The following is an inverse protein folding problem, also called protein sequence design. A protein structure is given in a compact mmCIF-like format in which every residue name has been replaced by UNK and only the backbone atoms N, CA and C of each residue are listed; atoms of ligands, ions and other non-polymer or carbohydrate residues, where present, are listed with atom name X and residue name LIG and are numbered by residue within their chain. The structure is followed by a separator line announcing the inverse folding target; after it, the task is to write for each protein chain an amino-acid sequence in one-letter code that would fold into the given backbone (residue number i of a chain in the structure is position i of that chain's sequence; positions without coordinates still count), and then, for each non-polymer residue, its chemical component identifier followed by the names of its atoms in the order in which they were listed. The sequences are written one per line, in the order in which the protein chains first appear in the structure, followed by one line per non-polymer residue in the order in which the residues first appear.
data_IF_069039409361
#
_entry.id   IF_069039409361
#
_cell.length_a   1.000
_cell.length_b   1.000
_cell.length_c   1.000
_cell.angle_alpha   90.00
_cell.angle_beta   90.00
_cell.angle_gamma   90.00
#
_symmetry.space_group_name_H-M   'P 1'
#
loop_
_entity.id
_entity.type
_entity.pdbx_description
1 polymer ?
#
# COMPACT_ATOMS: atom_id res chain seq x y z
N UNK A 1 65.46 3.97 -17.15
CA UNK A 1 65.36 5.06 -17.64
C UNK A 1 65.70 4.84 -18.93
N UNK A 2 65.00 4.71 -19.57
CA UNK A 2 64.58 4.75 -21.13
C UNK A 2 63.08 4.83 -21.56
N UNK A 3 62.79 5.47 -22.74
CA UNK A 3 61.22 5.70 -23.46
C UNK A 3 60.87 4.80 -24.55
N UNK A 4 59.41 4.90 -24.54
CA UNK A 4 58.39 4.09 -25.49
C UNK A 4 58.65 3.09 -26.31
N UNK A 5 57.76 2.92 -27.28
CA UNK A 5 55.95 3.39 -27.37
C UNK A 5 55.11 2.71 -26.51
N UNK A 6 53.99 2.64 -26.56
CA UNK A 6 52.96 3.50 -27.26
C UNK A 6 52.57 2.91 -28.52
N UNK A 7 51.53 2.04 -28.53
CA UNK A 7 50.46 0.98 -28.99
C UNK A 7 49.40 1.16 -28.98
N UNK A 8 48.53 2.42 -29.23
CA UNK A 8 47.44 2.30 -29.50
C UNK A 8 46.50 1.37 -30.27
N UNK A 9 45.47 0.15 -29.23
CA UNK A 9 44.72 -0.42 -29.19
C UNK A 9 43.78 0.21 -30.14
N UNK A 10 43.53 0.56 -30.86
CA UNK A 10 41.90 1.23 -30.95
C UNK A 10 41.02 0.35 -30.65
N UNK A 11 40.01 0.43 -29.78
CA UNK A 11 38.98 -0.32 -29.20
C UNK A 11 37.94 0.07 -30.40
N UNK A 12 38.12 -0.49 -31.72
CA UNK A 12 36.65 -1.02 -32.35
C UNK A 12 35.46 -1.40 -31.25
N UNK A 13 34.93 -0.48 -31.04
CA UNK A 13 33.57 -0.83 -30.23
C UNK A 13 32.77 -1.50 -31.53
N UNK A 14 32.61 -3.11 -30.98
CA UNK A 14 31.51 -3.72 -32.34
C UNK A 14 30.65 -3.03 -32.45
N UNK A 15 29.66 -2.44 -33.74
CA UNK A 15 28.40 -0.92 -33.82
C UNK A 15 27.26 -2.27 -33.38
N UNK A 16 26.29 -1.50 -32.67
CA UNK A 16 25.49 -2.01 -31.39
C UNK A 16 24.27 -3.01 -31.77
N UNK A 17 24.42 -3.56 -32.97
CA UNK A 17 23.61 -4.09 -33.34
C UNK A 17 23.67 -5.70 -33.97
N UNK A 18 24.60 -6.57 -33.20
CA UNK A 18 24.76 -7.74 -33.61
C UNK A 18 23.60 -8.52 -32.54
N UNK A 19 22.71 -8.78 -33.77
CA UNK A 19 21.35 -9.94 -32.63
C UNK A 19 22.78 -11.25 -32.28
N UNK A 20 22.49 -11.93 -31.53
CA UNK A 20 22.87 -13.53 -31.34
C UNK A 20 22.81 -14.32 -32.39
N UNK A 21 23.43 -15.33 -33.62
CA UNK A 21 23.25 -15.76 -34.36
C UNK A 21 21.85 -17.04 -34.23
N UNK A 22 21.43 -17.48 -33.61
CA UNK A 22 19.64 -17.76 -32.83
C UNK A 22 18.83 -16.91 -32.88
N UNK A 23 18.78 -15.50 -32.47
CA UNK A 23 18.13 -14.56 -32.52
C UNK A 23 17.42 -13.80 -33.99
N UNK A 24 18.76 -14.27 -34.62
CA UNK A 24 18.28 -13.98 -35.92
C UNK A 24 17.77 -14.62 -36.89
N UNK A 25 18.26 -16.22 -36.66
CA UNK A 25 17.42 -17.30 -36.94
C UNK A 25 15.81 -17.22 -36.86
N UNK A 26 15.60 -16.90 -35.47
CA UNK A 26 14.04 -16.74 -35.03
C UNK A 26 13.74 -15.68 -36.15
N UNK A 27 14.26 -14.99 -36.40
CA UNK A 27 13.22 -13.46 -37.13
C UNK A 27 13.84 -13.72 -38.75
N UNK A 28 14.38 -14.51 -38.73
CA UNK A 28 14.70 -14.41 -40.66
C UNK A 28 13.78 -15.85 -41.14
N UNK A 29 13.88 -17.15 -40.36
CA UNK A 29 12.72 -17.89 -40.82
C UNK A 29 11.18 -18.05 -41.14
N UNK A 30 10.56 -16.76 -40.44
CA UNK A 30 9.37 -16.46 -40.78
C UNK A 30 8.95 -15.84 -42.44
N UNK A 31 10.45 -15.31 -42.25
CA UNK A 31 10.43 -14.22 -43.58
C UNK A 31 10.64 -15.02 -44.77
N UNK A 32 11.52 -15.98 -44.45
CA UNK A 32 11.93 -17.16 -45.51
C UNK A 32 11.28 -18.36 -46.24
N UNK A 33 10.56 -18.54 -45.11
CA UNK A 33 9.36 -19.50 -45.41
C UNK A 33 8.33 -19.04 -46.46
N UNK A 34 8.11 -17.49 -46.10
CA UNK A 34 6.74 -16.85 -46.64
C UNK A 34 6.94 -16.65 -48.39
N UNK A 35 8.44 -16.99 -48.65
CA UNK A 35 8.82 -16.31 -49.78
C UNK A 35 8.51 -17.38 -50.86
N UNK A 36 7.81 -18.07 -51.95
CA UNK A 36 7.90 -19.04 -52.87
C UNK A 36 9.28 -19.42 -53.32
N UNK A 37 9.95 -18.10 -53.92
CA UNK A 37 11.57 -17.89 -54.58
C UNK A 37 12.62 -16.98 -54.65
N UNK A 38 13.68 -17.61 -54.40
CA UNK A 38 14.43 -16.23 -54.23
C UNK A 38 15.00 -15.61 -55.41
N UNK A 39 14.14 -14.84 -55.95
CA UNK A 39 14.10 -14.30 -57.41
C UNK A 39 16.08 -14.03 -58.06
N UNK A 40 16.19 -14.52 -59.24
CA UNK A 40 17.39 -14.67 -59.38
C UNK A 40 17.59 -13.30 -60.39
N UNK A 41 18.32 -12.31 -59.52
CA UNK A 41 19.47 -11.35 -60.78
C UNK A 41 20.41 -12.55 -61.21
N UNK A 42 20.71 -12.50 -62.54
CA UNK A 42 21.99 -13.13 -62.99
C UNK A 42 23.41 -12.41 -62.66
N UNK A 43 24.06 -13.11 -62.48
CA UNK A 43 25.67 -13.49 -62.02
C UNK A 43 25.93 -12.13 -60.89
N UNK A 44 26.42 -12.29 -60.00
CA UNK A 44 27.32 -13.13 -59.10
C UNK A 44 27.21 -13.12 -57.65
N UNK A 45 27.97 -14.83 -57.15
CA UNK A 45 28.29 -14.68 -56.09
C UNK A 45 26.97 -14.74 -54.84
N UNK A 46 27.58 -15.48 -54.14
CA UNK A 46 26.71 -16.01 -52.83
C UNK A 46 25.74 -14.80 -52.07
N UNK A 47 24.27 -15.28 -51.66
CA UNK A 47 23.33 -14.16 -50.82
C UNK A 47 23.88 -14.55 -49.42
N UNK A 48 24.15 -13.17 -49.34
CA UNK A 48 24.42 -13.11 -47.50
C UNK A 48 23.35 -12.82 -47.15
N UNK A 49 23.06 -13.50 -45.94
CA UNK A 49 21.78 -13.62 -45.09
C UNK A 49 21.67 -12.21 -44.90
N UNK A 50 22.34 -11.14 -44.87
CA UNK A 50 22.33 -9.69 -44.08
C UNK A 50 21.72 -8.80 -45.44
N UNK A 51 22.48 -9.06 -46.86
CA UNK A 51 21.62 -8.41 -47.75
C UNK A 51 20.03 -8.85 -47.88
N UNK A 52 19.23 -10.32 -47.63
CA UNK A 52 17.74 -10.26 -47.49
C UNK A 52 16.93 -9.42 -46.64
N UNK A 53 17.36 -9.07 -45.27
CA UNK A 53 16.86 -7.86 -44.48
C UNK A 53 16.72 -6.81 -44.85
N UNK A 54 17.86 -6.18 -45.46
CA UNK A 54 17.90 -4.85 -45.94
C UNK A 54 17.11 -4.15 -47.09
N UNK A 55 17.47 -5.31 -48.29
CA UNK A 55 16.90 -5.31 -49.53
C UNK A 55 14.95 -5.23 -49.54
N UNK A 56 14.81 -6.08 -48.43
CA UNK A 56 13.12 -6.04 -48.00
C UNK A 56 12.69 -4.47 -47.68
N UNK A 57 13.64 -3.70 -47.00
CA UNK A 57 12.68 -2.48 -46.43
C UNK A 57 13.27 -1.48 -47.64
N UNK A 58 13.97 -1.52 -47.96
CA UNK A 58 14.63 -0.06 -48.62
C UNK A 58 14.63 -0.28 -50.46
N UNK A 59 14.19 -1.41 -51.03
CA UNK A 59 13.31 -1.86 -52.29
C UNK A 59 15.36 -1.47 -53.18
N UNK A 60 16.13 -1.42 -52.81
CA UNK A 60 17.70 -1.48 -53.94
C UNK A 60 18.95 -1.59 -52.51
N UNK A 61 19.77 -2.04 -52.72
CA UNK A 61 21.20 -2.60 -52.37
C UNK A 61 21.92 -1.10 -53.28
N UNK A 62 22.44 -0.24 -52.64
CA UNK A 62 23.76 0.47 -52.57
C UNK A 62 24.96 -0.13 -52.60
N UNK A 63 25.83 0.26 -53.78
CA UNK A 63 27.05 -0.94 -53.45
C UNK A 63 28.02 0.12 -52.17
N UNK A 64 27.27 0.66 -51.25
CA UNK A 64 28.26 1.52 -50.65
C UNK A 64 27.68 0.89 -49.39
N UNK A 65 27.17 -0.65 -48.97
CA UNK A 65 26.96 -0.92 -47.88
C UNK A 65 28.24 -1.62 -47.61
N UNK A 66 29.37 -1.19 -46.87
CA UNK A 66 30.44 -1.48 -45.88
C UNK A 66 30.82 -2.89 -46.04
N UNK A 67 31.48 -3.37 -46.93
CA UNK A 67 31.74 -4.78 -47.51
C UNK A 67 32.42 -5.64 -46.19
N UNK A 68 32.92 -5.15 -45.27
CA UNK A 68 33.41 -5.57 -43.84
C UNK A 68 32.85 -6.32 -42.96
N UNK A 69 31.20 -6.04 -43.04
CA UNK A 69 30.26 -7.24 -42.17
C UNK A 69 29.73 -8.17 -42.94
N UNK A 70 29.72 -7.84 -44.16
CA UNK A 70 29.46 -9.07 -44.89
C UNK A 70 30.70 -9.88 -45.44
N UNK A 71 31.54 -9.34 -45.37
CA UNK A 71 32.72 -10.42 -45.62
C UNK A 71 33.15 -11.35 -44.13
N UNK A 72 32.64 -10.27 -43.11
CA UNK A 72 33.02 -10.92 -41.37
C UNK A 72 31.92 -12.30 -40.99
N UNK A 73 30.82 -11.69 -42.03
CA UNK A 73 29.86 -12.63 -41.81
C UNK A 73 29.43 -13.35 -42.59
N UNK A 74 30.21 -13.68 -43.70
CA UNK A 74 30.28 -14.76 -44.41
C UNK A 74 31.34 -15.73 -44.27
N UNK A 75 32.92 -14.72 -44.04
CA UNK A 75 33.72 -15.64 -43.14
C UNK A 75 33.11 -16.38 -41.92
N UNK A 76 32.73 -15.86 -41.07
CA UNK A 76 32.00 -16.72 -39.81
C UNK A 76 30.99 -17.64 -39.82
N UNK A 77 30.24 -17.51 -41.01
CA UNK A 77 29.43 -18.50 -41.52
C UNK A 77 29.97 -19.83 -42.32
N UNK A 78 30.95 -19.59 -43.01
CA UNK A 78 31.96 -20.72 -43.54
C UNK A 78 33.14 -21.16 -42.55
N UNK A 79 33.05 -20.93 -41.49
CA UNK A 79 34.18 -21.12 -40.44
C UNK A 79 33.14 -21.99 -39.37
N UNK A 80 32.27 -21.73 -38.95
CA UNK A 80 31.30 -22.14 -37.79
C UNK A 80 30.18 -23.41 -38.84
N UNK A 81 29.82 -22.98 -39.96
CA UNK A 81 29.25 -24.03 -40.43
C UNK A 81 29.62 -24.41 -42.02
N UNK A 82 30.58 -25.21 -42.34
CA UNK A 82 31.32 -25.86 -43.33
C UNK A 82 30.66 -26.69 -44.14
N UNK A 83 30.12 -25.89 -45.21
CA UNK A 83 29.07 -27.20 -45.91
C UNK A 83 30.23 -27.51 -47.51
N UNK A 84 30.12 -28.81 -47.56
CA UNK A 84 30.68 -29.32 -48.81
C UNK A 84 29.97 -28.98 -50.14
N UNK A 85 28.80 -28.38 -50.07
CA UNK A 85 27.78 -28.77 -51.42
C UNK A 85 27.19 -27.56 -51.16
N UNK A 86 26.98 -26.87 -52.25
CA UNK A 86 26.63 -25.62 -52.89
C UNK A 86 25.39 -24.74 -52.12
N UNK A 87 25.78 -23.70 -51.45
CA UNK A 87 24.58 -23.45 -50.65
C UNK A 87 23.23 -23.09 -51.85
N UNK A 88 22.18 -23.43 -51.21
CA UNK A 88 21.13 -23.73 -51.49
C UNK A 88 20.32 -23.07 -50.56
N UNK A 89 19.05 -22.19 -51.00
CA UNK A 89 18.06 -22.03 -50.21
C UNK A 89 17.86 -22.72 -49.31
N UNK A 90 17.65 -24.19 -49.77
CA UNK A 90 17.19 -24.91 -48.91
C UNK A 90 18.10 -26.00 -47.52
N UNK A 91 19.32 -25.34 -48.16
CA UNK A 91 20.26 -25.64 -47.07
C UNK A 91 20.41 -24.59 -46.09
N UNK A 92 20.76 -23.68 -46.45
CA UNK A 92 20.27 -22.60 -45.36
C UNK A 92 19.39 -22.51 -44.67
N UNK A 93 17.95 -22.72 -45.13
CA UNK A 93 16.59 -23.01 -44.38
C UNK A 93 17.05 -23.91 -42.88
N UNK A 94 17.84 -25.22 -43.36
CA UNK A 94 17.57 -26.12 -42.58
C UNK A 94 18.68 -25.82 -41.32
N UNK A 95 19.69 -25.54 -41.97
CA UNK A 95 21.01 -24.81 -41.00
C UNK A 95 20.24 -23.70 -39.97
N UNK A 96 19.32 -22.66 -40.35
CA UNK A 96 19.00 -21.44 -39.80
C UNK A 96 17.52 -22.76 -39.26
N UNK A 97 17.04 -22.88 -39.30
CA UNK A 97 16.18 -24.48 -38.32
C UNK A 97 16.64 -25.08 -37.21
N UNK A 98 17.72 -25.31 -37.27
CA UNK A 98 19.03 -26.30 -36.80
C UNK A 98 19.34 -24.94 -35.72
N UNK A 99 19.70 -24.68 -35.63
CA UNK A 99 20.24 -23.09 -35.08
C UNK A 99 19.48 -22.53 -33.94
N UNK A 100 17.99 -21.91 -34.79
CA UNK A 100 17.06 -21.74 -34.10
C UNK A 100 16.63 -22.84 -32.96
N UNK A 101 16.32 -24.12 -33.23
CA UNK A 101 16.39 -24.78 -32.25
C UNK A 101 17.22 -25.39 -31.18
N UNK A 102 18.19 -25.54 -31.78
CA UNK A 102 19.48 -25.59 -30.58
C UNK A 102 19.64 -23.96 -29.70
N UNK A 103 19.15 -23.05 -30.25
CA UNK A 103 19.46 -21.84 -29.34
C UNK A 103 18.15 -21.69 -28.67
N UNK A 104 16.90 -22.01 -28.87
CA UNK A 104 15.92 -22.35 -28.25
C UNK A 104 15.95 -23.40 -26.89
N UNK A 105 16.61 -24.46 -27.26
CA UNK A 105 17.16 -25.35 -26.36
C UNK A 105 17.83 -24.74 -25.46
N UNK A 106 19.01 -24.07 -25.87
CA UNK A 106 19.86 -23.53 -24.97
C UNK A 106 19.43 -22.72 -24.07
N UNK A 107 18.51 -21.43 -24.21
CA UNK A 107 17.53 -20.42 -23.90
C UNK A 107 16.68 -20.57 -23.17
N UNK A 108 16.12 -21.60 -23.25
CA UNK A 108 14.94 -22.09 -22.50
C UNK A 108 15.34 -23.10 -21.01
N UNK A 109 16.44 -23.75 -21.16
CA UNK A 109 17.23 -24.14 -19.74
C UNK A 109 17.37 -23.59 -19.41
N UNK A 110 17.86 -22.20 -18.32
CA UNK A 110 18.42 -21.86 -17.74
C UNK A 110 17.38 -22.02 -16.43
N UNK A 111 16.09 -21.47 -16.87
CA UNK A 111 15.19 -21.29 -16.35
C UNK A 111 14.31 -22.92 -15.66
N UNK A 112 14.43 -23.84 -16.48
CA UNK A 112 14.03 -25.47 -16.46
C UNK A 112 15.04 -25.90 -15.80
N UNK A 113 16.35 -25.40 -16.27
CA UNK A 113 17.42 -26.19 -15.05
C UNK A 113 17.15 -25.58 -13.62
N UNK A 114 16.99 -24.52 -13.19
CA UNK A 114 16.69 -24.19 -11.93
C UNK A 114 15.42 -24.51 -11.11
N UNK A 115 14.31 -25.02 -12.04
CA UNK A 115 13.35 -25.67 -11.58
C UNK A 115 13.51 -27.18 -11.45
N UNK A 116 14.36 -27.42 -12.49
CA UNK A 116 14.75 -28.60 -12.05
C UNK A 116 15.42 -29.46 -10.69
N UNK A 117 17.11 -27.71 -10.42
CA UNK A 117 17.55 -28.03 -9.31
C UNK A 117 15.86 -27.79 -8.20
N UNK A 118 15.34 -27.26 -8.41
CA UNK A 118 14.42 -27.28 -7.42
C UNK A 118 13.50 -28.57 -6.56
N UNK A 119 13.04 -28.68 -7.82
CA UNK A 119 12.45 -30.30 -7.60
C UNK A 119 13.34 -31.75 -7.11
N UNK A 120 14.44 -31.35 -7.66
CA UNK A 120 16.07 -32.51 -7.38
C UNK A 120 15.84 -32.45 -5.77
N UNK A 121 15.10 -31.30 -4.91
CA UNK A 121 15.39 -30.70 -3.64
C UNK A 121 13.79 -31.36 -2.52
N UNK A 122 14.57 -32.43 -2.14
CA UNK A 122 13.90 -33.38 -1.36
C UNK A 122 12.95 -32.62 -0.21
N UNK A 123 13.63 -31.46 0.01
CA UNK A 123 12.83 -30.08 1.19
C UNK A 123 11.54 -29.68 0.32
N UNK A 124 11.63 -29.35 -1.15
CA UNK A 124 10.70 -28.69 -1.97
C UNK A 124 9.78 -29.66 -2.49
N UNK A 125 9.77 -30.97 -2.26
CA UNK A 125 9.25 -31.50 -3.04
C UNK A 125 8.13 -32.29 -1.59
N UNK A 126 8.46 -32.05 -0.37
CA UNK A 126 7.69 -32.13 0.99
C UNK A 126 6.89 -31.52 1.22
N UNK A 127 7.44 -30.33 1.10
CA UNK A 127 6.74 -28.77 1.31
C UNK A 127 5.70 -29.01 0.46
N UNK A 128 5.70 -29.21 -1.14
CA UNK A 128 4.72 -29.30 -2.07
C UNK A 128 4.10 -30.28 -2.15
N UNK A 129 4.17 -31.43 -1.54
CA UNK A 129 3.88 -32.48 -0.70
C UNK A 129 2.49 -31.80 -0.31
N UNK A 130 3.14 -31.35 1.34
CA UNK A 130 1.94 -30.96 2.18
C UNK A 130 0.86 -29.56 2.05
N UNK A 131 1.61 -28.43 1.14
CA UNK A 131 0.64 -27.69 0.43
C UNK A 131 -0.38 -28.19 -0.51
N UNK A 132 0.28 -29.12 -1.55
CA UNK A 132 -0.80 -30.08 -2.23
C UNK A 132 -2.21 -30.93 -0.76
N UNK A 133 -1.77 -31.33 -0.62
CA UNK A 133 -2.81 -31.75 0.43
C UNK A 133 -3.28 -30.84 1.34
N UNK A 134 -2.67 -29.40 1.80
CA UNK A 134 -3.27 -28.64 2.39
C UNK A 134 -4.54 -28.03 1.64
N UNK A 135 -4.29 -27.92 -0.04
CA UNK A 135 -5.09 -27.35 -0.85
C UNK A 135 -6.44 -28.12 -0.87
N UNK A 136 -6.47 -29.89 -1.05
CA UNK A 136 -7.46 -30.56 -1.57
C UNK A 136 -7.94 -30.97 -0.26
N UNK A 137 -7.33 -30.70 1.21
CA UNK A 137 -7.92 -31.15 2.58
C UNK A 137 -8.66 -29.69 3.38
N UNK A 138 -7.92 -28.76 3.12
CA UNK A 138 -8.15 -27.34 4.30
C UNK A 138 -8.95 -26.14 3.14
N UNK A 139 -7.80 -25.62 2.13
CA UNK A 139 -8.43 -24.24 1.42
C UNK A 139 -9.49 -24.36 0.83
N UNK A 140 -9.03 -25.32 -0.13
CA UNK A 140 -10.04 -25.57 -1.44
C UNK A 140 -11.74 -26.23 -0.98
N UNK A 141 -11.67 -26.92 0.12
CA UNK A 141 -13.30 -27.44 0.81
C UNK A 141 -13.54 -25.93 1.49
N UNK A 142 -12.54 -25.52 2.11
CA UNK A 142 -13.07 -23.76 2.70
C UNK A 142 -13.59 -22.64 1.62
N UNK A 143 -13.47 -23.07 0.75
CA UNK A 143 -13.39 -21.92 -0.34
C UNK A 143 -14.92 -22.30 -1.19
N UNK A 144 -15.10 -24.26 -1.51
CA UNK A 144 -16.06 -24.13 -1.99
C UNK A 144 -17.09 -24.04 -0.66
N UNK A 145 -17.12 -24.32 0.27
CA UNK A 145 -17.83 -23.69 1.46
C UNK A 145 -18.57 -22.54 1.45
N UNK A 146 -17.85 -21.63 1.49
CA UNK A 146 -17.96 -20.13 1.14
C UNK A 146 -18.55 -19.65 0.02
N UNK A 147 -18.35 -20.66 -0.86
CA UNK A 147 -19.42 -20.53 -1.86
C UNK A 147 -20.79 -20.57 -2.44
N UNK A 148 -20.90 -22.01 -1.46
CA UNK A 148 -21.83 -22.73 -1.55
C UNK A 148 -22.74 -22.74 -0.66
N UNK A 149 -22.05 -21.70 0.66
CA UNK A 149 -22.96 -21.64 2.07
C UNK A 149 -24.42 -20.94 1.87
N UNK A 150 -25.13 -20.73 2.48
CA UNK A 150 -26.62 -20.53 2.37
C UNK A 150 -26.18 -19.04 3.55
N UNK A 151 -25.71 -19.42 4.48
CA UNK A 151 -25.30 -18.64 5.46
C UNK A 151 -24.19 -19.02 6.71
N UNK A 152 -23.47 -17.53 6.55
CA UNK A 152 -22.31 -17.61 7.17
C UNK A 152 -22.33 -18.71 8.18
N UNK A 153 -23.13 -19.03 9.29
CA UNK A 153 -23.08 -19.53 10.41
C UNK A 153 -22.83 -21.20 9.65
N UNK A 154 -23.03 -21.69 8.81
CA UNK A 154 -22.77 -23.17 8.36
C UNK A 154 -20.95 -23.06 8.06
N UNK A 155 -20.57 -22.05 7.84
CA UNK A 155 -18.64 -21.67 7.63
C UNK A 155 -18.80 -22.34 9.35
N UNK A 156 -18.84 -21.22 10.18
CA UNK A 156 -18.58 -21.69 11.22
C UNK A 156 -18.52 -23.01 12.19
N UNK A 157 -19.75 -23.94 11.89
CA UNK A 157 -19.45 -25.70 12.29
C UNK A 157 -18.28 -26.26 11.72
N UNK A 158 -18.31 -25.80 10.21
CA UNK A 158 -17.13 -26.46 9.67
C UNK A 158 -15.40 -25.73 10.25
N UNK A 159 -15.40 -24.67 10.27
CA UNK A 159 -13.91 -23.80 10.79
C UNK A 159 -13.73 -24.34 12.40
N UNK A 160 -15.31 -24.87 12.52
CA UNK A 160 -14.52 -25.38 14.49
C UNK A 160 -14.33 -27.28 14.35
N UNK A 161 -14.79 -27.99 12.81
CA UNK A 161 -14.21 -29.65 13.02
C UNK A 161 -13.00 -29.29 12.21
N UNK A 162 -12.48 -28.59 11.61
CA UNK A 162 -11.45 -27.93 10.94
C UNK A 162 -10.30 -28.07 11.78
N UNK A 163 -10.85 -26.76 12.94
CA UNK A 163 -9.72 -26.38 14.30
C UNK A 163 -9.11 -27.58 14.79
N UNK A 164 -10.45 -28.22 15.20
CA UNK A 164 -10.29 -29.63 16.08
C UNK A 164 -9.52 -30.96 15.55
N UNK A 165 -9.34 -30.76 14.04
CA UNK A 165 -8.62 -31.90 13.31
C UNK A 165 -7.34 -31.47 13.25
N UNK A 166 -7.23 -29.85 13.31
CA UNK A 166 -5.73 -29.61 12.84
C UNK A 166 -5.02 -29.31 14.67
N UNK A 167 -5.89 -29.58 15.22
CA UNK A 167 -5.40 -29.87 16.88
C UNK A 167 -4.74 -31.38 16.91
N UNK A 168 -5.77 -32.55 16.33
CA UNK A 168 -5.09 -33.70 16.45
C UNK A 168 -3.95 -33.95 15.37
N UNK A 169 -4.06 -32.81 14.14
CA UNK A 169 -2.95 -33.05 13.50
C UNK A 169 -1.70 -32.80 13.89
N UNK A 170 -1.91 -31.74 14.91
CA UNK A 170 -0.65 -31.15 15.66
C UNK A 170 0.34 -32.12 16.48
N UNK A 171 -0.74 -32.72 17.31
CA UNK A 171 0.24 -34.03 18.03
C UNK A 171 0.37 -34.68 17.62
N UNK A 172 -0.61 -35.45 16.04
CA UNK A 172 -0.10 -36.53 15.85
C UNK A 172 -0.04 -36.24 14.21
N UNK A 173 1.02 -35.76 13.67
CA UNK A 173 1.01 -35.33 12.25
C UNK A 173 1.00 -36.00 10.87
N UNK A 174 1.26 -37.43 10.85
CA UNK A 174 1.05 -38.75 10.11
C UNK A 174 -0.56 -38.58 9.71
N UNK A 175 -1.50 -38.18 10.61
CA UNK A 175 -3.08 -38.06 10.59
C UNK A 175 -3.62 -37.23 9.16
N UNK A 176 -2.93 -36.18 9.09
CA UNK A 176 -2.97 -35.07 7.79
C UNK A 176 -2.75 -35.95 6.41
N UNK A 177 -1.55 -36.81 6.37
CA UNK A 177 -1.33 -37.13 5.25
C UNK A 177 -2.43 -38.84 4.84
N UNK A 178 -3.13 -39.04 5.95
CA UNK A 178 -4.11 -40.24 5.69
C UNK A 178 -5.19 -39.46 4.75
N UNK A 179 -5.75 -38.35 4.21
CA UNK A 179 -6.28 -37.70 3.52
C UNK A 179 -8.32 -37.74 4.13
N UNK A 180 -7.88 -37.83 5.10
CA UNK A 180 -9.16 -38.10 6.33
C UNK A 180 -9.67 -36.81 6.79
N UNK A 181 -9.92 -35.61 6.19
CA UNK A 181 -10.23 -34.20 6.40
C UNK A 181 -11.90 -34.47 6.82
N UNK A 182 -12.36 -33.59 7.90
CA UNK A 182 -14.10 -33.64 8.16
C UNK A 182 -14.38 -33.08 7.70
N UNK A 183 -14.37 -32.63 6.19
CA UNK A 183 -14.52 -31.71 5.37
C UNK A 183 -15.95 -32.65 4.43
N UNK A 184 -17.34 -32.13 4.78
CA UNK A 184 -18.01 -32.60 3.86
C UNK A 184 -17.71 -32.97 2.66
N UNK A 185 -17.90 -34.00 1.97
CA UNK A 185 -17.52 -34.28 0.69
C UNK A 185 -18.68 -33.39 0.13
N UNK A 186 -17.71 -31.94 -0.50
CA UNK A 186 -18.42 -30.81 -1.26
C UNK A 186 -17.68 -31.63 -2.53
N UNK A 187 -18.00 -32.82 -3.13
CA UNK A 187 -17.69 -33.07 -4.45
C UNK A 187 -18.01 -32.17 -5.60
N UNK A 188 -17.63 -31.56 -5.95
CA UNK A 188 -17.55 -30.94 -7.37
C UNK A 188 -16.62 -31.29 -8.23
N UNK A 189 -16.51 -31.83 -9.17
CA UNK A 189 -15.59 -31.90 -10.27
C UNK A 189 -15.05 -31.40 -10.83
N UNK A 190 -14.02 -30.13 -10.30
CA UNK A 190 -14.02 -29.01 -10.91
C UNK A 190 -12.40 -29.31 -11.20
N UNK A 191 -11.70 -28.64 -12.55
CA UNK A 191 -10.42 -28.86 -12.93
C UNK A 191 -9.42 -28.65 -12.16
N UNK A 192 -9.44 -28.80 -10.95
CA UNK A 192 -8.58 -28.22 -9.70
C UNK A 192 -9.04 -29.19 -8.79
N UNK A 193 -10.02 -30.23 -8.42
CA UNK A 193 -10.25 -31.03 -7.37
C UNK A 193 -10.52 -31.97 -8.06
N UNK A 194 -10.03 -33.06 -8.55
CA UNK A 194 -9.37 -34.57 -9.01
C UNK A 194 -9.36 -35.30 -8.12
N UNK A 195 -10.42 -36.30 -7.53
CA UNK A 195 -10.14 -37.65 -6.50
C UNK A 195 -8.80 -37.79 -6.74
N UNK A 196 -8.33 -38.26 -7.93
CA UNK A 196 -7.46 -39.01 -8.18
C UNK A 196 -6.00 -37.85 -8.25
N UNK A 197 -6.37 -36.36 -7.99
CA UNK A 197 -5.16 -35.75 -7.16
C UNK A 197 -5.24 -36.10 -5.88
N UNK A 198 -6.37 -36.07 -5.31
CA UNK A 198 -5.69 -36.11 -3.56
C UNK A 198 -5.27 -37.87 -3.55
N UNK A 199 -5.80 -38.76 -4.36
CA UNK A 199 -5.59 -40.25 -4.03
C UNK A 199 -3.78 -40.44 -4.40
N UNK A 200 -3.40 -39.44 -5.29
CA UNK A 200 -1.79 -39.66 -5.68
C UNK A 200 -1.40 -38.67 -4.49
N UNK A 201 -1.73 -38.12 -4.11
CA UNK A 201 -0.87 -36.94 -2.90
C UNK A 201 -0.86 -37.88 -1.63
N UNK A 202 -2.00 -38.34 -1.15
CA UNK A 202 -2.26 -39.89 -0.09
C UNK A 202 -1.46 -40.89 -0.33
N UNK A 203 -1.20 -41.38 -1.75
CA UNK A 203 -0.60 -42.76 -2.31
C UNK A 203 0.85 -42.41 -1.92
N UNK A 204 1.49 -41.15 -1.70
CA UNK A 204 2.80 -40.39 -1.43
C UNK A 204 2.96 -41.10 -0.27
N UNK A 205 4.70 -42.00 -0.13
CA UNK A 205 4.91 -42.03 1.34
C UNK A 205 5.03 -40.76 2.12
N UNK A 206 4.72 -40.94 3.39
CA UNK A 206 5.09 -39.30 4.41
C UNK A 206 6.07 -39.74 5.00
N UNK A 207 6.78 -38.47 5.22
CA UNK A 207 8.29 -38.65 6.01
C UNK A 207 8.34 -37.75 7.04
N UNK A 208 9.43 -38.22 7.85
CA UNK A 208 9.74 -37.37 9.03
C UNK A 208 9.61 -35.87 8.62
N UNK A 209 10.11 -35.80 7.60
CA UNK A 209 10.41 -34.00 7.58
C UNK A 209 8.46 -33.57 7.14
N UNK A 210 8.08 -34.33 6.29
CA UNK A 210 6.57 -34.05 5.68
C UNK A 210 5.82 -33.86 6.95
N UNK A 211 6.22 -34.86 8.24
CA UNK A 211 5.45 -34.81 9.75
C UNK A 211 5.72 -33.12 10.78
N UNK A 212 7.14 -33.14 10.54
CA UNK A 212 7.50 -31.65 11.32
C UNK A 212 6.86 -30.29 10.72
N UNK A 213 6.90 -30.15 9.59
CA UNK A 213 5.93 -29.52 8.57
C UNK A 213 4.85 -29.65 9.05
N UNK A 214 3.79 -30.59 8.59
CA UNK A 214 2.28 -30.49 9.29
C UNK A 214 2.83 -29.79 10.64
N UNK A 215 3.29 -30.36 11.27
CA UNK A 215 2.85 -30.27 12.59
C UNK A 215 3.19 -28.79 12.88
N UNK A 216 4.04 -27.64 12.38
CA UNK A 216 4.17 -26.65 12.16
C UNK A 216 3.08 -25.81 11.56
N UNK A 217 2.54 -25.99 10.44
CA UNK A 217 1.28 -25.84 9.51
C UNK A 217 -0.02 -25.72 10.35
N UNK A 218 -0.10 -27.02 11.14
CA UNK A 218 -1.00 -27.36 11.89
C UNK A 218 -1.01 -25.97 13.07
N UNK A 219 -0.46 -25.82 13.76
CA UNK A 219 -0.08 -24.66 15.00
C UNK A 219 -0.44 -23.33 14.68
N UNK A 220 0.31 -23.28 13.26
CA UNK A 220 -0.30 -21.95 12.61
C UNK A 220 -1.29 -21.55 12.41
N UNK A 221 -1.88 -22.23 11.97
CA UNK A 221 -3.33 -22.58 11.25
C UNK A 221 -4.20 -22.58 12.48
N UNK A 222 -4.30 -23.17 13.75
CA UNK A 222 -5.24 -23.53 14.95
C UNK A 222 -4.91 -21.98 15.01
N UNK A 223 -3.99 -20.94 15.13
CA UNK A 223 -3.71 -19.65 16.00
C UNK A 223 -4.28 -18.28 14.89
N UNK A 224 -4.36 -19.00 13.27
CA UNK A 224 -5.14 -18.28 12.30
C UNK A 224 -6.55 -18.59 12.72
N UNK A 225 -6.99 -19.63 12.96
CA UNK A 225 -8.63 -20.21 13.24
C UNK A 225 -8.64 -19.12 14.39
N UNK A 226 -8.34 -19.61 15.49
CA UNK A 226 -8.82 -19.18 16.68
C UNK A 226 -9.30 -17.42 16.72
N UNK A 227 -8.12 -16.77 15.88
CA UNK A 227 -7.91 -15.28 15.98
C UNK A 227 -9.52 -14.91 14.43
N UNK A 228 -9.33 -15.54 13.34
CA UNK A 228 -10.34 -15.14 12.41
C UNK A 228 -11.36 -15.51 12.59
N UNK A 229 -11.98 -16.73 13.51
CA UNK A 229 -13.42 -16.93 13.75
C UNK A 229 -13.26 -16.82 14.95
N UNK A 230 -13.04 -16.24 15.93
CA UNK A 230 -13.08 -15.68 17.56
C UNK A 230 -14.47 -15.19 17.93
N UNK A 231 -15.17 -14.71 17.17
CA UNK A 231 -17.00 -14.36 17.48
C UNK A 231 -17.75 -15.92 17.38
N UNK A 232 -17.36 -16.61 17.02
CA UNK A 232 -18.00 -18.01 15.86
C UNK A 232 -17.44 -19.08 16.51
N UNK A 233 -16.18 -19.51 17.19
CA UNK A 233 -16.15 -20.50 18.21
C UNK A 233 -16.37 -20.42 19.21
N UNK A 234 -16.40 -21.52 20.47
CA UNK A 234 -16.84 -21.34 21.89
C UNK A 234 -16.35 -20.43 22.20
N UNK A 235 -16.96 -19.71 22.92
CA UNK A 235 -16.72 -18.65 23.75
C UNK A 235 -17.26 -17.11 23.35
N UNK A 236 -16.99 -17.37 21.72
CA UNK A 236 -17.42 -16.35 20.80
C UNK A 236 -19.06 -15.72 21.12
N UNK A 237 -18.84 -14.45 20.39
CA UNK A 237 -20.15 -13.82 20.40
C UNK A 237 -21.51 -13.77 20.36
N UNK A 238 -21.06 -15.17 18.50
CA UNK A 238 -22.09 -15.29 18.28
C UNK A 238 -22.51 -16.61 18.11
N UNK A 239 -21.62 -17.42 19.04
CA UNK A 239 -21.87 -18.90 19.23
C UNK A 239 -23.22 -19.39 20.06
N UNK A 240 -23.20 -18.22 20.78
CA UNK A 240 -24.42 -18.81 21.97
C UNK A 240 -25.88 -18.30 21.77
N UNK A 241 -25.92 -17.42 20.79
CA UNK A 241 -27.09 -16.37 20.18
C UNK A 241 -27.66 -17.23 18.19
N UNK A 242 -26.32 -18.36 18.62
CA UNK A 242 -26.47 -18.20 16.86
C UNK A 242 -27.85 -18.76 16.16
N UNK A 243 -29.23 -19.27 17.00
CA UNK A 243 -30.40 -19.20 16.52
C UNK A 243 -31.09 -18.22 16.59
N UNK A 244 -30.97 -16.99 17.22
CA UNK A 244 -31.94 -15.63 17.34
C UNK A 244 -30.83 -15.08 16.20
N UNK A 245 -30.02 -15.06 16.26
CA UNK A 245 -29.22 -14.16 15.26
C UNK A 245 -29.19 -15.06 13.29
N UNK A 246 -29.25 -16.26 13.48
CA UNK A 246 -29.84 -16.71 12.43
C UNK A 246 -31.21 -16.44 11.70
N UNK A 247 -32.20 -16.46 12.70
CA UNK A 247 -33.74 -16.05 12.70
C UNK A 247 -33.25 -14.73 11.94
N UNK A 248 -32.73 -13.46 12.36
CA UNK A 248 -32.85 -12.25 12.22
C UNK A 248 -32.21 -11.92 10.98
N UNK A 249 -30.68 -12.96 10.78
CA UNK A 249 -29.85 -12.36 9.08
C UNK A 249 -30.71 -13.32 8.24
N UNK A 250 -31.42 -14.30 8.27
CA UNK A 250 -31.92 -15.22 7.49
C UNK A 250 -32.00 -14.70 6.05
N UNK A 251 -32.40 -13.43 5.56
CA UNK A 251 -32.78 -12.77 4.32
C UNK A 251 -31.27 -12.28 4.00
N UNK A 252 -29.94 -12.11 4.83
CA UNK A 252 -28.77 -12.02 4.71
C UNK A 252 -27.82 -12.81 3.63
N UNK A 253 -27.52 -12.69 2.86
CA UNK A 253 -26.97 -13.28 1.85
C UNK A 253 -24.95 -13.55 2.51
N UNK A 254 -25.04 -14.84 2.57
CA UNK A 254 -23.71 -15.63 3.50
C UNK A 254 -22.72 -15.30 3.05
N UNK A 255 -22.25 -14.35 1.71
CA UNK A 255 -21.07 -13.56 1.29
C UNK A 255 -21.64 -12.42 0.31
N UNK A 256 -20.73 -11.11 0.22
CA UNK A 256 -20.70 -10.07 -0.24
C UNK A 256 -20.57 -10.37 -1.78
N UNK A 257 -20.46 -11.64 -2.47
CA UNK A 257 -19.78 -11.64 -3.57
C UNK A 257 -20.83 -11.12 -4.91
N UNK A 258 -22.32 -11.36 -3.99
CA UNK A 258 -23.32 -10.42 -5.29
C UNK A 258 -22.94 -9.23 -5.26
N UNK A 259 -22.99 -8.72 -4.08
CA UNK A 259 -22.92 -7.21 -3.86
C UNK A 259 -21.54 -6.62 -4.66
N UNK A 260 -20.58 -7.32 -4.73
CA UNK A 260 -19.16 -7.14 -5.22
C UNK A 260 -19.07 -7.03 -6.75
N UNK A 261 -19.96 -8.17 -6.79
CA UNK A 261 -19.88 -8.29 -8.59
C UNK A 261 -20.37 -7.04 -9.25
N UNK A 262 -22.03 -6.89 -8.37
CA UNK A 262 -22.19 -5.47 -8.44
C UNK A 262 -22.09 -4.40 -8.82
N UNK A 263 -21.34 -4.20 -7.65
CA UNK A 263 -19.78 -2.89 -8.00
C UNK A 263 -19.26 -2.83 -8.90
N UNK A 264 -17.99 -4.39 -9.47
CA UNK A 264 -17.50 -4.67 -10.07
C UNK A 264 -17.95 -4.40 -11.62
N UNK A 265 -18.96 -4.87 -11.93
CA UNK A 265 -19.56 -4.27 -13.32
C UNK A 265 -19.78 -2.77 -13.46
N UNK A 266 -19.95 -2.35 -12.13
CA UNK A 266 -20.35 -0.86 -12.11
C UNK A 266 -18.90 0.08 -12.43
N UNK A 267 -18.49 -0.38 -11.63
CA UNK A 267 -16.26 0.39 -11.76
C UNK A 267 -16.49 -0.14 -13.09
N UNK A 268 -16.42 -1.44 -13.64
CA UNK A 268 -16.49 -1.85 -15.08
C UNK A 268 -17.13 -0.82 -16.45
N UNK A 269 -17.74 -0.19 -15.99
CA UNK A 269 -19.22 0.78 -16.50
C UNK A 269 -18.51 1.91 -16.23
N UNK A 270 -17.83 2.79 -15.02
CA UNK A 270 -17.22 3.87 -15.31
C UNK A 270 -15.86 3.76 -15.85
N UNK A 271 -15.30 2.80 -16.42
CA UNK A 271 -13.50 2.72 -16.98
C UNK A 271 -13.95 2.78 -18.24
N UNK A 272 -15.05 1.55 -18.50
CA UNK A 272 -15.17 1.49 -20.26
C UNK A 272 -16.01 2.22 -21.39
N UNK A 273 -17.29 3.00 -20.16
CA UNK A 273 -18.16 3.79 -20.39
C UNK A 273 -18.20 5.16 -19.92
N UNK A 274 -17.48 6.18 -19.54
CA UNK A 274 -17.46 7.12 -18.76
C UNK A 274 -18.56 8.27 -19.01
N UNK A 275 -18.58 8.53 -20.25
CA UNK A 275 -19.74 8.94 -21.22
C UNK A 275 -21.75 8.43 -20.84
N UNK A 276 -21.66 7.43 -20.70
CA UNK A 276 -22.88 6.94 -20.65
C UNK A 276 -23.50 7.45 -18.93
N UNK A 277 -24.95 7.66 -19.08
CA UNK A 277 -24.97 8.50 -17.40
C UNK A 277 -25.47 7.25 -16.71
N UNK A 278 -25.46 7.83 -15.28
CA UNK A 278 -25.08 7.25 -14.39
C UNK A 278 -26.90 6.32 -14.33
N UNK A 279 -28.11 6.57 -14.48
CA UNK A 279 -29.36 6.09 -14.59
C UNK A 279 -29.13 5.01 -15.27
N UNK A 280 -28.51 4.85 -16.71
CA UNK A 280 -28.02 4.25 -17.52
C UNK A 280 -27.18 2.90 -17.27
N UNK A 281 -26.37 3.27 -16.62
CA UNK A 281 -25.24 2.54 -15.85
C UNK A 281 -26.02 1.61 -14.84
N UNK A 282 -27.05 2.32 -13.82
CA UNK A 282 -27.50 1.20 -12.81
C UNK A 282 -29.07 0.73 -13.60
N UNK A 283 -29.45 0.93 -14.66
CA UNK A 283 -30.47 -0.15 -14.79
C UNK A 283 -30.03 -1.39 -15.47
N UNK A 284 -28.98 -1.07 -16.35
CA UNK A 284 -28.28 -2.42 -17.17
C UNK A 284 -27.54 -2.68 -15.98
N UNK A 285 -27.18 -2.50 -15.06
CA UNK A 285 -26.31 -3.55 -14.22
C UNK A 285 -27.61 -4.40 -13.11
N UNK A 286 -28.68 -3.54 -13.51
CA UNK A 286 -29.53 -4.43 -12.44
C UNK A 286 -29.77 -5.38 -13.17
N UNK A 287 -30.64 -5.01 -14.98
CA UNK A 287 -30.91 -5.89 -15.95
C UNK A 287 -29.98 -7.15 -16.01
N UNK A 288 -28.73 -6.88 -16.20
CA UNK A 288 -27.63 -8.20 -16.22
C UNK A 288 -27.34 -8.89 -15.05
N UNK A 289 -27.52 -8.84 -13.62
CA UNK A 289 -27.60 -9.40 -12.54
C UNK A 289 -28.86 -9.97 -11.90
N UNK A 290 -30.04 -9.39 -12.48
CA UNK A 290 -31.22 -10.14 -12.18
C UNK A 290 -32.02 -10.76 -13.15
N UNK A 291 -30.87 -11.12 -14.53
CA UNK A 291 -31.38 -12.03 -15.62
C UNK A 291 -32.34 -11.18 -16.43
N UNK A 292 -33.01 -10.29 -16.48
CA UNK A 292 -34.36 -9.72 -16.40
C UNK A 292 -34.74 -9.97 -17.92
N UNK A 293 -33.34 -9.96 -18.93
CA UNK A 293 -33.43 -10.02 -20.09
C UNK A 293 -33.89 -11.67 -20.49
N UNK A 294 -32.90 -12.37 -19.91
CA UNK A 294 -33.36 -13.92 -20.21
C UNK A 294 -34.89 -14.11 -19.35
N UNK A 295 -35.24 -13.64 -17.92
CA UNK A 295 -36.42 -13.80 -17.38
C UNK A 295 -37.67 -13.27 -19.10
N UNK A 296 -37.52 -12.18 -19.18
CA UNK A 296 -38.44 -11.71 -20.21
C UNK A 296 -38.79 -12.73 -21.50
N UNK A 297 -37.83 -12.86 -21.55
CA UNK A 297 -37.34 -14.03 -23.07
C UNK A 297 -37.98 -15.59 -22.66
N UNK A 298 -38.62 -15.73 -22.00
CA UNK A 298 -39.36 -17.05 -21.01
C UNK A 298 -41.03 -16.98 -21.51
N UNK A 299 -41.13 -15.33 -21.24
CA UNK A 299 -42.69 -15.13 -21.15
C UNK A 299 -43.60 -14.88 -22.61
N UNK A 300 -44.72 -15.00 -22.97
CA UNK A 300 -45.45 -15.34 -23.53
C UNK A 300 -44.88 -14.21 -24.71
N UNK A 301 -45.18 -13.37 -25.91
CA UNK A 301 -44.83 -12.31 -26.81
C UNK A 301 -46.08 -11.28 -26.26
N UNK A 302 -46.97 -11.61 -26.29
CA UNK A 302 -48.04 -10.35 -25.24
C UNK A 302 -47.81 -10.21 -24.30
N UNK A 303 -47.53 -10.67 -23.29
CA UNK A 303 -46.69 -10.51 -21.63
C UNK A 303 -45.09 -9.03 -21.92
N UNK A 304 -44.62 -9.83 -23.06
CA UNK A 304 -43.72 -9.20 -23.30
C UNK A 304 -43.89 -7.88 -24.00
N UNK A 305 -44.31 -7.83 -24.80
CA UNK A 305 -44.80 -6.39 -25.46
C UNK A 305 -45.66 -5.51 -24.19
N UNK A 306 -46.38 -6.05 -23.96
CA UNK A 306 -46.99 -5.45 -22.70
C UNK A 306 -45.74 -4.62 -21.44
N UNK A 307 -45.18 -5.86 -21.07
CA UNK A 307 -44.08 -4.97 -19.97
C UNK A 307 -43.18 -3.76 -20.94
N UNK A 308 -42.62 -3.79 -21.63
CA UNK A 308 -42.11 -2.87 -23.04
C UNK A 308 -42.62 -1.95 -22.72
N UNK A 309 -43.91 -2.06 -23.22
CA UNK A 309 -44.81 -1.08 -23.26
C UNK A 309 -44.71 0.01 -22.18
N UNK A 310 -45.04 -0.27 -21.08
CA UNK A 310 -44.85 -0.11 -19.73
C UNK A 310 -44.10 0.27 -19.35
N UNK A 311 -42.96 -0.04 -19.72
CA UNK A 311 -41.28 0.53 -19.19
C UNK A 311 -41.19 1.95 -20.08
N UNK A 312 -41.63 1.68 -21.00
CA UNK A 312 -41.61 3.12 -22.28
C UNK A 312 -42.42 4.33 -21.67
N UNK A 313 -43.43 4.15 -21.31
CA UNK A 313 -44.38 4.76 -20.83
C UNK A 313 -43.77 5.24 -19.11
N UNK A 314 -43.54 4.70 -18.47
CA UNK A 314 -43.02 4.39 -17.28
C UNK A 314 -41.65 5.78 -16.76
N UNK A 315 -40.57 5.45 -18.35
CA UNK A 315 -39.29 6.08 -18.53
C UNK A 315 -40.03 7.65 -18.19
N UNK A 316 -40.81 8.68 -19.02
CA UNK A 316 -40.91 9.46 -18.95
C UNK A 316 -41.58 10.30 -17.41
N UNK A 317 -42.24 9.32 -16.76
CA UNK A 317 -42.11 9.57 -14.85
C UNK A 317 -40.96 9.55 -14.11
N UNK A 318 -40.01 8.75 -14.64
CA UNK A 318 -38.70 8.13 -14.55
C UNK A 318 -37.71 9.58 -14.00
N UNK A 319 -37.44 9.95 -15.75
CA UNK A 319 -37.04 11.37 -15.70
C UNK A 319 -37.29 12.42 -14.81
N UNK A 320 -38.61 12.52 -15.25
CA UNK A 320 -39.30 13.43 -14.34
C UNK A 320 -39.23 14.05 -12.42
N UNK A 321 -39.09 13.02 -11.69
CA UNK A 321 -38.55 12.56 -10.75
C UNK A 321 -37.25 12.64 -10.68
N UNK A 322 -36.15 12.16 -11.34
CA UNK A 322 -35.06 12.32 -11.28
C UNK A 322 -34.66 13.99 -11.37
N UNK A 323 -34.90 14.55 -12.22
CA UNK A 323 -35.09 16.14 -12.54
C UNK A 323 -35.26 16.52 -10.84
N UNK A 324 -36.79 16.42 -10.55
CA UNK A 324 -37.24 16.95 -9.10
C UNK A 324 -36.36 16.62 -8.12
N UNK A 325 -35.77 15.10 -7.84
CA UNK A 325 -34.82 15.07 -7.15
C UNK A 325 -33.37 16.04 -7.24
N UNK A 326 -32.79 16.24 -8.23
CA UNK A 326 -31.64 16.27 -8.40
C UNK A 326 -31.69 18.06 -7.99
N UNK A 327 -32.51 18.91 -7.90
CA UNK A 327 -33.20 20.13 -7.84
C UNK A 327 -33.58 20.34 -6.46
N UNK A 328 -34.04 19.37 -5.61
CA UNK A 328 -33.97 19.04 -3.97
C UNK A 328 -32.28 18.69 -3.69
N UNK A 329 -31.91 17.79 -4.56
CA UNK A 329 -30.02 17.97 -4.02
C UNK A 329 -29.42 18.62 -4.01
N UNK A 330 -29.17 19.89 -4.43
CA UNK A 330 -29.07 21.15 -4.63
C UNK A 330 -29.79 21.59 -4.01
N UNK A 331 -30.93 22.18 -3.85
CA UNK A 331 -30.81 22.72 -2.60
C UNK A 331 -31.30 22.75 -1.06
N UNK A 332 -30.66 21.29 -0.93
CA UNK A 332 -30.25 20.34 0.27
C UNK A 332 -28.85 20.73 0.87
N UNK A 333 -28.27 20.60 -0.41
CA UNK A 333 -26.52 21.36 -0.57
C UNK A 333 -26.66 22.79 -0.02
N UNK A 334 -27.08 23.55 -0.78
CA UNK A 334 -27.23 25.02 -0.64
C UNK A 334 -27.77 25.32 0.61
N UNK A 335 -28.70 24.56 1.52
CA UNK A 335 -29.17 24.97 2.68
C UNK A 335 -27.64 24.42 3.47
N UNK A 336 -27.35 23.30 3.87
CA UNK A 336 -26.15 22.63 4.06
C UNK A 336 -25.16 23.56 4.36
N UNK A 337 -25.07 24.57 3.36
CA UNK A 337 -23.60 25.09 2.72
C UNK A 337 -24.13 26.28 4.18
N UNK A 338 -25.00 26.98 3.73
CA UNK A 338 -25.66 28.32 4.78
C UNK A 338 -25.46 27.77 6.28
N UNK A 339 -25.94 26.73 6.65
CA UNK A 339 -25.48 26.63 8.01
C UNK A 339 -24.32 26.11 8.07
N UNK A 340 -23.66 25.57 7.46
CA UNK A 340 -22.01 25.36 7.77
C UNK A 340 -21.32 26.82 7.76
N UNK A 341 -21.75 27.60 7.00
CA UNK A 341 -20.89 29.41 7.42
C UNK A 341 -21.63 29.90 8.17
N UNK A 342 -23.05 29.55 8.78
CA UNK A 342 -23.39 30.37 9.82
C UNK A 342 -22.94 30.29 11.10
N UNK A 343 -22.88 28.27 11.29
CA UNK A 343 -21.51 28.03 12.27
C UNK A 343 -20.42 28.29 12.09
N UNK A 344 -19.81 28.54 11.66
CA UNK A 344 -18.39 29.03 11.16
C UNK A 344 -18.29 30.07 12.11
N UNK A 345 -19.02 31.37 11.35
CA UNK A 345 -19.10 32.89 11.56
C UNK A 345 -19.37 33.10 13.25
N UNK A 346 -20.60 31.81 13.37
CA UNK A 346 -20.57 31.84 15.01
C UNK A 346 -19.54 31.39 15.94
N UNK A 347 -18.89 30.36 15.33
CA UNK A 347 -17.19 30.36 16.16
C UNK A 347 -16.10 30.82 16.26
N UNK A 348 -15.86 31.49 15.40
CA UNK A 348 -15.34 32.84 14.93
C UNK A 348 -15.40 33.86 15.88
N UNK A 349 -16.92 34.46 15.97
CA UNK A 349 -17.45 35.05 16.55
C UNK A 349 -17.39 35.21 18.25
N UNK A 350 -17.27 33.55 18.23
CA UNK A 350 -17.26 32.94 19.79
C UNK A 350 -15.62 33.23 20.20
N UNK A 351 -14.39 32.76 19.48
CA UNK A 351 -13.39 32.63 19.63
C UNK A 351 -13.10 33.98 19.71
N UNK A 352 -13.15 35.33 19.06
CA UNK A 352 -13.12 36.84 18.99
C UNK A 352 -13.67 37.38 20.28
N UNK A 353 -14.93 37.21 20.66
CA UNK A 353 -15.08 37.50 22.06
C UNK A 353 -14.33 36.21 23.32
N UNK A 354 -13.67 35.03 23.56
CA UNK A 354 -13.48 34.63 24.80
C UNK A 354 -12.05 35.18 24.14
N UNK A 355 -11.08 35.79 23.31
CA UNK A 355 -10.04 36.47 23.02
C UNK A 355 -9.98 38.22 23.54
N UNK A 356 -11.23 38.51 23.95
CA UNK A 356 -11.24 39.75 24.04
C UNK A 356 -11.54 40.23 25.66
N UNK A 357 -12.02 38.81 26.29
CA UNK A 357 -12.55 38.41 27.82
C UNK A 357 -11.16 38.21 28.09
N UNK A 358 -10.00 37.23 27.93
CA UNK A 358 -9.03 36.58 28.33
C UNK A 358 -8.03 37.77 28.45
N UNK A 359 -7.77 38.89 27.37
CA UNK A 359 -7.37 40.23 27.39
C UNK A 359 -7.52 40.99 28.50
N UNK A 360 -8.94 41.10 28.67
CA UNK A 360 -9.54 41.72 29.69
C UNK A 360 -9.16 41.29 31.20
N UNK A 361 -9.09 40.28 31.25
CA UNK A 361 -8.37 39.26 32.71
C UNK A 361 -7.47 39.41 32.95
N UNK A 362 -5.90 39.36 31.70
CA UNK A 362 -4.64 39.43 31.96
C UNK A 362 -4.66 40.87 32.65
N UNK A 363 -5.27 42.01 31.94
CA UNK A 363 -5.29 43.76 32.33
C UNK A 363 -6.13 43.59 33.77
N UNK A 364 -6.96 42.90 34.25
CA UNK A 364 -7.28 42.94 35.77
C UNK A 364 -5.73 42.38 36.54
N UNK A 365 -5.66 41.14 36.50
CA UNK A 365 -4.55 40.58 37.10
C UNK A 365 -3.19 41.38 37.31
N UNK A 366 -3.02 41.82 36.02
CA UNK A 366 -1.58 42.81 36.35
C UNK A 366 -1.68 44.13 36.96
N UNK A 367 -3.14 44.30 37.40
CA UNK A 367 -3.53 45.97 38.01
C UNK A 367 -3.60 45.31 39.45
N UNK A 368 -3.99 43.99 39.93
CA UNK A 368 -3.85 43.70 41.04
C UNK A 368 -2.42 43.35 41.74
N UNK A 369 -1.62 42.96 40.99
CA UNK A 369 -0.25 42.52 41.34
C UNK A 369 0.67 43.82 41.42
N UNK A 370 0.30 45.27 40.60
CA UNK A 370 0.93 46.02 40.76
C UNK A 370 0.84 46.99 42.60
N UNK A 371 -0.38 46.97 42.95
CA UNK A 371 -1.01 47.20 44.24
C UNK A 371 -0.24 47.05 45.34
N UNK A 372 0.45 46.21 45.70
CA UNK A 372 1.03 46.38 46.77
C UNK A 372 2.50 46.36 46.96
N UNK A 373 2.57 47.73 46.40
CA UNK A 373 3.35 48.24 46.81
C UNK A 373 3.20 49.03 48.34
N UNK A 374 3.91 48.99 49.24
CA UNK A 374 4.18 49.14 50.85
C UNK A 374 3.64 50.77 50.49
N UNK A 375 3.65 51.40 49.52
CA UNK A 375 2.87 53.16 50.03
C UNK A 375 3.36 54.00 51.27
N UNK A 376 3.34 53.17 52.18
CA UNK A 376 2.65 53.16 53.79
C UNK A 376 3.56 52.87 54.41
N UNK A 377 4.83 52.73 54.89
CA UNK A 377 5.86 51.99 55.70
C UNK A 377 6.37 53.33 55.94
N UNK A 378 6.18 53.81 57.45
CA UNK A 378 6.28 55.10 58.54
C UNK A 378 7.99 55.38 57.76
N UNK A 379 9.06 54.57 56.98
CA UNK A 379 9.93 55.26 57.15
C UNK A 379 10.05 55.51 55.69
N UNK A 380 9.54 55.39 54.37
CA UNK A 380 9.53 55.88 53.73
C UNK A 380 9.19 57.45 53.07
N UNK A 381 10.29 58.34 52.61
CA UNK A 381 10.50 59.63 52.88
C UNK A 381 11.09 60.27 53.91
N UNK A 382 11.69 59.17 54.70
CA UNK A 382 12.28 59.58 56.05
C UNK A 382 13.89 59.97 55.38
N UNK A 383 14.23 61.03 55.63
CA UNK A 383 16.05 61.41 55.85
C UNK A 383 16.65 60.69 56.68
N UNK A 384 18.07 60.40 56.59
CA UNK A 384 19.11 59.33 57.48
C UNK A 384 20.09 59.93 57.50
N UNK A 385 21.40 59.76 58.38
CA UNK A 385 22.48 59.55 58.33
C UNK A 385 23.04 58.35 58.45
N UNK A 386 23.96 57.84 57.54
CA UNK A 386 24.56 56.46 58.58
C UNK A 386 25.97 56.42 58.70
N UNK A 387 26.36 55.93 59.52
CA UNK A 387 28.06 56.06 59.98
C UNK A 387 28.46 54.72 59.33
N UNK A 388 29.60 55.07 58.58
CA UNK A 388 30.03 54.03 57.96
C UNK A 388 31.64 54.04 58.31
N UNK A 389 31.97 53.12 59.01
CA UNK A 389 33.23 52.19 59.38
C UNK A 389 34.22 51.72 58.67
N UNK A 390 35.24 52.44 57.98
CA UNK A 390 36.10 52.11 56.86
C UNK A 390 37.21 51.03 57.54
N UNK A 391 37.11 49.85 57.97
CA UNK A 391 37.79 49.12 58.52
C UNK A 391 39.53 49.38 57.84
N UNK A 392 39.82 50.00 56.95
CA UNK A 392 41.38 49.85 56.32
C UNK A 392 41.92 51.08 56.45
N UNK A 393 41.20 52.25 57.06
CA UNK A 393 41.54 53.78 57.44
C UNK A 393 40.80 54.32 58.11
N UNK A 394 40.40 53.46 59.70
CA UNK A 394 40.11 54.02 60.80
C UNK A 394 39.32 55.65 61.09
N UNK A 395 38.59 55.87 59.88
CA UNK A 395 37.84 57.23 59.48
C UNK A 395 36.80 56.62 59.57
N UNK A 396 35.82 57.32 60.53
CA UNK A 396 34.38 57.30 60.84
C UNK A 396 33.73 57.96 59.49
N UNK A 397 33.40 58.20 58.11
CA UNK A 397 32.27 58.82 57.50
C UNK A 397 30.46 58.72 57.41
N UNK A 398 30.94 59.70 58.02
CA UNK A 398 28.97 60.19 57.59
C UNK A 398 28.52 60.03 56.41
N UNK A 399 27.15 59.41 55.82
CA UNK A 399 26.54 59.31 54.52
C UNK A 399 24.95 59.94 54.90
N UNK A 400 24.88 60.91 54.39
CA UNK A 400 23.21 60.95 54.24
C UNK A 400 22.22 60.56 52.91
N UNK A 401 20.75 60.60 52.99
CA UNK A 401 20.03 60.00 52.18
C UNK A 401 18.89 59.82 52.74
N UNK A 402 18.06 59.21 52.08
CA UNK A 402 16.22 58.94 52.32
C UNK A 402 15.98 57.39 51.50
N UNK A 403 14.81 57.09 52.78
CA UNK A 403 14.38 56.29 52.02
C UNK A 403 12.89 55.85 50.85
N UNK A 404 13.78 55.71 49.54
CA UNK A 404 12.90 56.10 48.50
C UNK A 404 11.97 54.60 48.33
N UNK A 405 11.84 53.67 48.54
CA UNK A 405 10.94 52.80 48.80
C UNK A 405 11.14 51.76 49.68
N UNK A 406 9.82 50.98 49.57
CA UNK A 406 10.19 49.59 50.75
C UNK A 406 8.72 48.43 49.78
N UNK A 407 9.22 47.34 49.13
CA UNK A 407 8.53 46.34 48.56
C UNK A 407 9.14 45.03 48.97
N UNK A 408 8.18 43.93 48.72
CA UNK A 408 8.57 42.56 48.78
C UNK A 408 9.17 42.21 47.48
N UNK A 409 10.28 41.37 47.53
CA UNK A 409 11.01 40.85 46.59
C UNK A 409 11.08 39.27 46.89
N UNK A 410 10.19 38.27 46.74
CA UNK A 410 9.90 37.16 46.82
C UNK A 410 9.27 36.81 48.21
N UNK A 411 9.98 36.61 49.81
CA UNK A 411 9.34 36.39 50.55
C UNK A 411 10.35 37.27 51.46
N UNK A 412 11.19 38.43 51.25
CA UNK A 412 11.73 39.36 52.19
C UNK A 412 11.38 40.81 51.29
N UNK A 413 11.70 41.34 52.76
CA UNK A 413 10.78 42.84 52.45
C UNK A 413 12.45 43.40 52.39
N UNK A 414 12.44 44.36 51.23
CA UNK A 414 13.52 45.47 50.63
C UNK A 414 13.46 46.37 51.04
N UNK A 415 14.29 47.38 51.30
CA UNK A 415 14.58 48.77 51.39
C UNK A 415 15.27 49.41 50.48
N UNK A 416 14.89 50.40 49.66
CA UNK A 416 15.40 51.19 48.68
C UNK A 416 16.20 51.83 49.34
N UNK A 417 17.53 52.93 49.39
CA UNK A 417 18.03 53.88 49.85
C UNK A 417 18.37 54.57 49.02
N UNK A 418 18.42 56.28 49.18
CA UNK A 418 19.24 57.27 47.71
C UNK A 418 20.00 57.87 48.66
N UNK A 419 21.18 58.11 48.62
CA UNK A 419 22.30 58.60 49.33
C UNK A 419 22.56 59.99 48.52
N UNK A 420 22.83 60.88 48.85
CA UNK A 420 22.30 62.55 48.52
C UNK A 420 23.74 62.72 47.94
N UNK A 421 25.14 62.16 47.65
CA UNK A 421 26.14 62.09 46.79
C UNK A 421 25.97 60.99 45.91
N UNK A 422 25.38 60.42 45.91
CA UNK A 422 25.17 58.88 44.98
C UNK A 422 24.05 59.39 44.10
N UNK A 423 24.17 58.58 42.59
CA UNK A 423 22.99 58.25 41.75
C UNK A 423 22.23 57.19 42.00
N UNK A 424 23.19 56.33 42.37
CA UNK A 424 22.63 55.12 42.25
C UNK A 424 21.47 54.93 43.59
N UNK A 425 20.53 53.50 43.57
CA UNK A 425 19.78 53.28 44.39
C UNK A 425 20.44 52.24 45.35
N UNK A 426 20.50 52.38 46.33
CA UNK A 426 21.27 50.65 47.12
C UNK A 426 19.95 50.08 47.82
N UNK A 427 19.88 48.90 48.15
CA UNK A 427 19.13 48.00 48.23
C UNK A 427 19.43 47.25 49.19
N UNK A 428 18.58 47.17 50.55
CA UNK A 428 18.78 46.06 51.53
C UNK A 428 17.96 45.46 51.87
N UNK A 429 17.86 44.59 52.96
CA UNK A 429 16.91 43.50 53.32
C UNK A 429 16.27 44.80 54.52
N UNK A 430 15.03 44.89 54.50
CA UNK A 430 14.25 45.63 56.20
C UNK A 430 14.64 45.21 57.46
N UNK A 431 14.78 44.19 57.30
CA UNK A 431 15.25 43.32 58.82
C UNK A 431 17.15 43.77 59.30
N UNK A 432 17.81 44.28 58.30
CA UNK A 432 18.71 44.34 58.79
C UNK A 432 18.44 45.88 58.92
N UNK A 433 18.08 46.86 57.86
CA UNK A 433 18.12 48.08 58.31
C UNK A 433 17.50 48.52 59.82
N UNK A 434 16.20 47.76 60.23
CA UNK A 434 15.55 48.07 61.82
C UNK A 434 17.07 47.97 62.48
N UNK A 435 17.49 46.77 62.20
CA UNK A 435 18.45 46.61 63.04
C UNK A 435 19.78 47.46 62.88
N UNK A 436 20.26 48.18 62.62
CA UNK A 436 20.93 49.20 62.35
C UNK A 436 20.70 50.14 62.85
N UNK A 437 19.32 50.97 62.53
CA UNK A 437 19.00 51.85 63.21
C UNK A 437 18.30 51.61 64.93
N UNK A 438 18.53 50.41 65.01
CA UNK A 438 18.23 49.92 66.73
C UNK A 438 19.67 50.54 67.13
N UNK A 439 20.87 49.69 66.51
CA UNK A 439 22.14 49.45 67.20
C UNK A 439 22.78 51.40 66.62
N UNK A 440 22.17 52.36 66.32
CA UNK A 440 22.44 54.03 65.73
C UNK A 440 23.43 54.00 64.69
N UNK A 441 23.53 53.06 64.32
CA UNK A 441 24.23 53.16 63.13
C UNK A 441 23.72 54.08 61.89
N UNK A 442 22.37 53.79 61.66
CA UNK A 442 21.36 55.05 60.71
C UNK A 442 20.36 55.33 62.12
N UNK A 443 20.58 56.77 61.51
CA UNK A 443 19.98 57.60 62.26
C UNK A 443 18.51 58.45 61.55
N UNK A 444 17.51 58.82 62.42
CA UNK A 444 16.65 59.28 61.26
C UNK A 444 17.07 60.44 61.53
N UNK A 445 16.93 61.76 60.51
CA UNK A 445 17.13 63.06 60.59
C UNK A 445 15.81 63.68 60.29
N UNK A 446 15.52 64.62 60.99
CA UNK A 446 14.34 65.68 60.67
C UNK A 446 14.35 66.44 59.44
#
# INVERSE_FOLDING_TARGET
MTTTPNEQFSIFQPPQFIFSVGEMARKLLPILRAKHSLSKRKHREAFCIACLDFKLKNGECSDAHDKNNDDRFQEFWEKEYPHTEILTKQVIMTDLEHIERVWECENSKPLLKEIKELIDNVRVIEHLHVLGLCDQQVTGPLWRLAEGCDHIFETCKYALQLHVWLEECAAHSFIFFEGNSPTPNLEMNSSTNSSLLLQELVGKVSTEMGAEVVSILSRASIDYFSQAFVDFIPGGKYCNDANEVRGSSSSAPATNRNIESVFGLMSHFFDTKPNMRLDVKVAYTLLKKNHTLEWLRTLPEEDQDKILTDSRAALKMMKNASKERQIQIENDILHQMKLKNQNATKKEAKLLSDRTNATHEVLRTYNKNQLIVLNHHEYIGKKFEEMLTNRRRSSTSLKRGFVQDIRLSGRQKIVSLKYEDDEDTFERELSIFEKELSNGIVIFIN
#
